data_IF_307863916273
#
_entry.id   IF_307863916273
#
_cell.length_a   1.000
_cell.length_b   1.000
_cell.length_c   1.000
_cell.angle_alpha   90.00
_cell.angle_beta   90.00
_cell.angle_gamma   90.00
#
_symmetry.space_group_name_H-M   'P 1'
#
loop_
_entity.id
_entity.type
_entity.pdbx_description
1 polymer ?
#
# COMPACT_ATOMS: atom_id res chain seq x y z
N UNK A 1 17.16 9.90 4.43
CA UNK A 1 16.14 9.92 5.35
C UNK A 1 15.08 10.72 4.71
N UNK A 2 13.58 10.83 5.31
CA UNK A 2 12.82 11.65 5.67
C UNK A 2 11.80 11.38 4.48
N UNK A 3 11.96 11.34 3.66
CA UNK A 3 10.98 10.79 2.08
C UNK A 3 9.83 10.40 2.49
N UNK A 4 9.91 9.18 3.53
CA UNK A 4 9.00 8.60 3.58
C UNK A 4 8.12 9.30 4.86
N UNK A 5 8.47 10.22 5.90
CA UNK A 5 7.00 10.96 6.30
C UNK A 5 6.69 11.97 5.45
N UNK A 6 7.30 12.46 4.33
CA UNK A 6 6.55 13.07 3.40
C UNK A 6 5.15 12.40 2.34
N UNK A 7 5.15 10.88 2.90
CA UNK A 7 4.18 10.36 2.43
C UNK A 7 2.97 10.40 3.30
N UNK A 8 3.03 10.51 4.96
CA UNK A 8 2.45 10.72 6.00
C UNK A 8 1.54 12.07 6.09
N UNK A 9 2.40 12.97 5.66
CA UNK A 9 1.70 14.68 5.33
C UNK A 9 0.23 14.26 5.43
N UNK A 10 -1.04 13.76 5.67
CA UNK A 10 -2.63 13.91 5.52
C UNK A 10 -2.41 14.78 7.31
N UNK A 11 -3.39 16.23 7.47
CA UNK A 11 -3.78 16.74 8.34
C UNK A 11 -2.44 17.17 9.31
N UNK A 12 -1.56 17.99 9.16
CA UNK A 12 -1.28 19.52 9.81
C UNK A 12 -0.56 20.34 9.35
N UNK A 13 -1.04 21.82 8.41
CA UNK A 13 -0.33 22.97 8.28
C UNK A 13 0.96 22.78 8.17
N UNK A 14 1.01 22.53 6.39
CA UNK A 14 1.81 23.23 5.10
C UNK A 14 1.39 22.72 4.06
N UNK A 15 0.12 22.59 3.24
CA UNK A 15 -0.64 22.45 2.06
C UNK A 15 0.26 23.35 0.92
N UNK A 16 1.53 23.30 0.94
CA UNK A 16 2.34 24.12 -0.34
C UNK A 16 1.75 23.36 -1.22
N UNK A 17 1.62 23.69 -2.41
CA UNK A 17 1.91 23.16 -3.48
C UNK A 17 3.00 22.00 -4.30
N UNK A 18 4.15 22.49 -3.85
CA UNK A 18 5.16 21.99 -3.67
C UNK A 18 5.03 20.36 -2.38
N UNK A 19 4.16 19.84 -1.81
CA UNK A 19 3.86 18.61 -0.95
C UNK A 19 3.09 18.12 -1.53
N UNK A 20 2.04 18.65 -2.32
CA UNK A 20 1.15 18.37 -3.02
C UNK A 20 1.43 17.46 -4.50
N UNK A 21 2.34 18.37 -4.98
CA UNK A 21 3.09 17.71 -5.97
C UNK A 21 3.80 16.42 -5.87
N UNK A 22 4.43 16.36 -4.65
CA UNK A 22 5.48 15.30 -4.16
C UNK A 22 4.74 14.33 -4.00
N UNK A 23 3.24 14.11 -3.08
CA UNK A 23 2.30 13.04 -3.12
C UNK A 23 1.75 12.73 -4.07
N UNK A 24 1.03 13.26 -5.34
CA UNK A 24 1.08 12.89 -6.63
C UNK A 24 1.67 12.09 -7.09
N UNK A 25 3.16 12.47 -7.29
CA UNK A 25 4.04 11.75 -8.00
C UNK A 25 4.50 10.46 -6.63
N UNK A 26 3.80 10.40 -6.04
CA UNK A 26 4.48 9.44 -5.27
C UNK A 26 2.68 8.49 -5.37
N UNK A 27 2.09 8.80 -5.64
CA UNK A 27 0.81 8.42 -6.02
C UNK A 27 0.71 7.53 -7.26
N UNK A 28 1.01 8.41 -8.32
CA UNK A 28 0.98 8.10 -10.16
C UNK A 28 2.26 6.49 -9.95
N UNK A 29 3.27 7.15 -9.30
CA UNK A 29 4.31 5.95 -9.43
C UNK A 29 3.39 4.41 -8.92
N UNK A 30 3.44 4.57 -7.74
CA UNK A 30 2.24 3.34 -7.22
C UNK A 30 1.07 2.65 -7.65
N UNK A 31 0.39 3.85 -8.71
CA UNK A 31 -0.51 3.14 -9.75
C UNK A 31 -0.12 3.12 -10.88
N UNK A 32 0.94 3.49 -11.25
CA UNK A 32 2.22 2.85 -12.52
C UNK A 32 2.18 1.43 -11.90
N UNK A 33 2.57 0.74 -10.90
CA UNK A 33 3.47 -0.23 -10.35
C UNK A 33 1.77 -1.48 -10.35
N UNK A 34 1.11 -0.63 -9.44
CA UNK A 34 -0.62 -1.49 -9.61
C UNK A 34 -1.23 -1.97 -11.33
N UNK A 35 -1.05 -0.81 -12.12
CA UNK A 35 -1.21 -1.31 -14.01
C UNK A 35 -0.57 -2.52 -14.03
N UNK A 36 0.31 -2.49 -13.32
CA UNK A 36 1.56 -4.07 -13.89
C UNK A 36 1.09 -4.91 -13.04
N UNK A 37 -0.07 -5.17 -12.41
CA UNK A 37 -1.10 -6.20 -12.03
C UNK A 37 -2.06 -6.41 -12.30
N UNK A 38 -2.86 -5.54 -13.24
CA UNK A 38 -4.04 -5.54 -13.98
C UNK A 38 -5.06 -4.08 -13.36
N UNK A 39 -4.76 -4.06 -11.99
CA UNK A 39 -5.52 -3.13 -10.99
C UNK A 39 -5.55 -1.53 -11.71
N UNK A 40 -7.13 -1.35 -11.84
CA UNK A 40 -7.24 -0.16 -12.48
C UNK A 40 -8.67 0.78 -10.93
N UNK A 41 -9.17 2.06 -11.64
CA UNK A 41 -10.19 2.60 -11.48
C UNK A 41 -10.11 2.55 -9.83
N UNK A 42 -11.25 2.05 -9.20
CA UNK A 42 -11.42 2.01 -7.20
C UNK A 42 -10.60 1.36 -6.89
N UNK A 43 -10.14 0.48 -7.79
CA UNK A 43 -10.01 -1.07 -7.12
C UNK A 43 -8.07 -0.58 -7.00
N UNK A 44 -7.72 0.21 -7.95
CA UNK A 44 -6.21 0.62 -7.97
C UNK A 44 -6.01 1.64 -6.80
N UNK A 45 -6.99 2.09 -6.21
CA UNK A 45 -7.33 3.14 -5.02
C UNK A 45 -7.39 2.56 -3.76
N UNK A 46 -8.02 1.47 -4.02
CA UNK A 46 -8.31 0.37 -2.71
C UNK A 46 -6.91 -0.53 -2.35
N UNK A 47 -5.92 -0.80 -3.51
CA UNK A 47 -4.82 -1.64 -3.37
C UNK A 47 -3.86 -0.48 -2.91
N UNK A 48 -4.12 0.52 -3.45
CA UNK A 48 -3.07 2.03 -3.12
C UNK A 48 -3.01 1.90 -1.68
N UNK A 49 -4.39 1.83 -1.05
CA UNK A 49 -4.55 2.33 0.35
C UNK A 49 -3.97 0.78 0.96
N UNK A 50 -4.24 -0.10 0.46
CA UNK A 50 -3.72 -1.47 0.88
C UNK A 50 -2.42 -1.61 1.58
N UNK A 51 -1.63 -1.14 0.27
CA UNK A 51 -0.20 -0.99 0.39
C UNK A 51 0.62 0.07 0.83
N UNK A 52 0.26 1.17 1.35
CA UNK A 52 0.79 2.56 1.83
C UNK A 52 0.34 2.22 3.56
N UNK A 53 -0.66 1.15 3.84
CA UNK A 53 -1.31 0.56 5.31
C UNK A 53 0.15 -0.42 5.67
N UNK A 54 0.46 -1.56 4.73
CA UNK A 54 1.48 -2.28 5.18
C UNK A 54 2.92 -1.72 5.03
N UNK A 55 3.17 -0.87 4.48
CA UNK A 55 4.21 -0.46 4.35
C UNK A 55 4.39 0.83 5.95
N UNK A 56 3.60 1.04 5.76
CA UNK A 56 3.43 2.68 6.72
C UNK A 56 3.58 1.39 8.48
N UNK A 57 2.94 0.32 8.79
CA UNK A 57 3.09 -0.31 9.74
C UNK A 57 4.70 -0.90 9.83
N UNK A 58 4.41 -1.34 8.79
CA UNK A 58 6.07 -1.62 9.01
C UNK A 58 7.43 -0.69 8.88
N UNK A 59 7.47 0.48 8.42
CA UNK A 59 8.23 1.47 8.77
C UNK A 59 8.07 2.42 10.30
N UNK A 60 7.16 2.57 10.68
CA UNK A 60 6.71 2.98 11.66
C UNK A 60 6.74 2.43 13.01
N UNK A 61 7.20 0.75 12.89
CA UNK A 61 7.64 -0.32 13.99
C UNK A 61 8.89 -0.07 13.75
N UNK A 62 9.48 -0.26 12.49
CA UNK A 62 11.36 -0.13 12.14
C UNK A 62 11.80 0.81 12.64
N UNK A 63 11.36 1.97 12.61
CA UNK A 63 12.11 2.83 13.06
C UNK A 63 11.82 3.54 14.48
N UNK A 64 10.83 2.80 15.41
CA UNK A 64 10.70 2.79 16.91
C UNK A 64 11.45 1.73 17.28
N UNK A 65 12.00 0.88 16.87
CA UNK A 65 12.24 -0.11 17.92
C UNK A 65 11.58 -1.42 17.92
N UNK A 66 10.60 -1.60 17.50
CA UNK A 66 9.67 -2.36 17.34
C UNK A 66 9.38 -4.04 16.74
N UNK A 67 10.96 -4.06 16.49
CA UNK A 67 11.96 -5.79 16.03
C UNK A 67 12.52 -5.87 17.54
N UNK A 68 12.51 -5.66 18.45
CA UNK A 68 13.29 -6.59 19.92
C UNK A 68 13.51 -7.78 19.72
N UNK A 69 12.71 -8.32 18.96
CA UNK A 69 12.94 -9.76 18.88
C UNK A 69 14.39 -10.47 18.17
N UNK A 70 15.02 -11.08 18.52
CA UNK A 70 16.15 -11.81 17.85
C UNK A 70 16.20 -12.54 16.81
N UNK A 71 15.18 -12.17 15.86
CA UNK A 71 15.36 -12.18 14.42
C UNK A 71 15.70 -11.18 13.48
N UNK A 72 16.34 -11.60 12.10
CA UNK A 72 16.88 -11.17 11.09
C UNK A 72 16.16 -10.46 10.66
N UNK A 73 16.11 -8.48 10.66
CA UNK A 73 14.92 -7.59 10.24
C UNK A 73 15.39 -8.20 8.64
N UNK A 74 16.63 -8.03 8.11
CA UNK A 74 16.41 -8.43 6.71
C UNK A 74 15.51 -9.63 6.21
N UNK A 75 15.37 -10.87 6.23
CA UNK A 75 14.95 -11.99 6.46
C UNK A 75 13.42 -11.13 6.28
N UNK A 76 12.47 -10.74 7.83
CA UNK A 76 11.03 -10.42 7.95
C UNK A 76 11.10 -8.77 6.65
N UNK A 77 11.71 -8.14 6.07
CA UNK A 77 11.78 -7.46 5.17
C UNK A 77 11.27 -8.37 3.83
N UNK A 78 11.89 -9.16 3.57
CA UNK A 78 11.61 -9.93 1.96
C UNK A 78 10.34 -10.38 2.71
N UNK A 79 9.91 -11.17 3.73
CA UNK A 79 8.67 -11.99 3.51
C UNK A 79 8.08 -11.25 3.97
N UNK A 80 7.81 -9.67 4.04
CA UNK A 80 6.72 -8.90 4.04
C UNK A 80 6.57 -8.29 2.56
N UNK A 81 7.31 -7.91 1.85
CA UNK A 81 7.48 -7.75 0.37
C UNK A 81 7.11 -8.61 -0.30
N UNK A 82 7.19 -10.18 -0.31
CA UNK A 82 6.45 -11.13 -0.53
C UNK A 82 4.88 -11.30 -0.34
N UNK A 83 4.51 -11.24 1.06
CA UNK A 83 3.18 -11.11 1.52
C UNK A 83 2.76 -10.17 0.61
N UNK A 84 3.02 -8.94 0.27
CA UNK A 84 2.38 -7.70 -0.03
C UNK A 84 2.24 -7.92 -1.72
N UNK A 85 3.30 -8.79 -2.30
CA UNK A 85 3.16 -9.09 -3.96
C UNK A 85 2.05 -10.01 -3.89
N UNK A 86 1.91 -10.90 -2.87
CA UNK A 86 0.56 -11.81 -3.20
C UNK A 86 -0.64 -11.47 -2.51
N UNK A 87 -0.49 -10.75 -1.69
CA UNK A 87 -1.98 -9.90 -1.38
C UNK A 87 -2.15 -8.80 -2.59
N UNK A 88 -1.93 -8.48 -3.23
CA UNK A 88 -1.83 -7.25 -4.52
C UNK A 88 -2.65 -8.34 -5.40
N UNK A 89 -1.68 -9.62 -5.69
CA UNK A 89 -2.01 -10.37 -6.88
C UNK A 89 -3.87 -10.99 -6.34
N UNK A 90 -4.10 -11.34 -4.93
CA UNK A 90 -5.25 -11.51 -4.70
C UNK A 90 -5.90 -10.52 -5.07
N UNK A 91 -5.81 -9.47 -4.62
CA UNK A 91 -6.57 -8.29 -5.18
C UNK A 91 -7.12 -8.12 -6.24
N UNK A 92 -6.36 -8.46 -7.50
CA UNK A 92 -6.42 -8.14 -8.89
C UNK A 92 -7.50 -9.63 -9.03
N UNK A 93 -6.86 -10.45 -8.74
CA UNK A 93 -8.05 -11.83 -8.86
C UNK A 93 -9.72 -11.95 -8.76
N UNK A 94 -9.86 -10.80 -7.40
CA UNK A 94 -10.73 -10.30 -7.36
C UNK A 94 -11.63 -9.47 -8.08
N UNK A 95 -11.06 -8.98 -8.58
CA UNK A 95 -11.97 -7.87 -9.73
C UNK A 95 -12.35 -8.63 -10.99
N UNK A 96 -11.74 -9.75 -11.56
CA UNK A 96 -12.19 -10.68 -12.13
C UNK A 96 -13.21 -11.89 -12.01
N UNK A 97 -13.29 -11.29 -10.53
CA UNK A 97 -14.30 -12.42 -10.03
C UNK A 97 -15.94 -12.22 -10.58
N UNK A 98 -16.77 -12.29 -11.30
CA UNK A 98 -18.23 -12.25 -11.62
C UNK A 98 -18.65 -11.57 -9.88
N UNK A 99 -19.29 -10.56 -9.95
CA UNK A 99 -19.73 -10.60 -8.54
C UNK A 99 -21.29 -11.62 -8.32
N UNK A 100 -20.55 -12.28 -7.64
CA UNK A 100 -21.63 -13.28 -7.31
C UNK A 100 -22.83 -12.99 -6.98
N UNK A 101 -24.21 -13.00 -7.32
CA UNK A 101 -25.12 -12.84 -7.58
C UNK A 101 -25.67 -13.00 -6.10
N UNK A 102 -25.98 -12.99 -4.90
CA UNK A 102 -26.73 -12.55 -3.88
C UNK A 102 -28.06 -12.60 -3.96
N UNK A 103 -28.66 -12.83 -5.26
CA UNK A 103 -30.47 -12.79 -5.02
C UNK A 103 -30.75 -13.90 -5.46
N UNK A 104 -30.96 -15.46 -5.02
CA UNK A 104 -32.02 -15.95 -5.93
C UNK A 104 -32.25 -17.40 -4.28
N UNK A 105 -33.76 -17.34 -3.71
CA UNK A 105 -34.18 -18.39 -2.86
C UNK A 105 -33.89 -18.08 -1.29
N UNK A 106 -34.54 -18.20 -0.54
CA UNK A 106 -36.25 -18.24 -0.61
C UNK A 106 -36.79 -17.29 0.39
#
# INVERSE_FOLDING_TARGET
PGLYALTLAGEQGDDDERTRRAAARVLDTVLAVLRGYGLQGEEALHATRYVRSVLHGYVALSRSGGFAMPLDPDTSTKRLFEGLDAGVRHLAHQEGSPPTDATTAR
#
